data_IF_236806141136
#
_entry.id   IF_236806141136
#
_cell.length_a   1.000
_cell.length_b   1.000
_cell.length_c   1.000
_cell.angle_alpha   90.00
_cell.angle_beta   90.00
_cell.angle_gamma   90.00
#
_symmetry.space_group_name_H-M   'P 1'
#
loop_
_entity.id
_entity.type
_entity.pdbx_description
1 polymer ?
#
# COMPACT_ATOMS: atom_id res chain seq x y z
N UNK A 1 -2.34 28.27 -30.81
CA UNK A 1 -1.90 26.81 -30.29
C UNK A 1 -0.43 26.71 -29.85
N UNK A 2 -0.09 27.69 -28.89
CA UNK A 2 1.37 27.22 -28.37
C UNK A 2 1.09 27.44 -26.97
N UNK A 3 -0.27 27.85 -26.54
CA UNK A 3 -0.66 28.02 -24.86
C UNK A 3 -1.20 26.38 -24.92
N UNK A 4 -1.68 25.56 -25.59
CA UNK A 4 -2.02 23.67 -25.37
C UNK A 4 -1.06 23.27 -25.51
N UNK A 5 -0.02 23.27 -25.66
CA UNK A 5 1.08 22.48 -26.17
C UNK A 5 2.35 22.63 -24.62
N UNK A 6 2.32 24.03 -24.15
CA UNK A 6 2.61 24.17 -22.59
C UNK A 6 1.80 23.68 -21.26
N UNK A 7 0.78 23.63 -21.53
CA UNK A 7 -0.12 22.92 -20.39
C UNK A 7 -0.12 21.54 -20.85
N UNK A 8 -0.04 20.61 -21.74
CA UNK A 8 0.29 19.32 -21.99
C UNK A 8 1.72 18.97 -21.81
N UNK A 9 2.56 19.76 -21.77
CA UNK A 9 4.19 19.48 -21.29
C UNK A 9 4.05 19.85 -19.85
N UNK A 10 3.15 20.49 -18.80
CA UNK A 10 3.31 20.35 -17.70
C UNK A 10 2.57 19.40 -16.96
N UNK A 11 1.34 18.75 -17.30
CA UNK A 11 0.84 17.70 -17.24
C UNK A 11 1.86 16.52 -17.41
N UNK A 12 2.21 15.89 -18.21
CA UNK A 12 2.91 15.12 -18.87
C UNK A 12 4.43 15.08 -17.66
N UNK A 13 5.20 16.42 -17.54
CA UNK A 13 6.05 16.43 -16.31
C UNK A 13 5.59 16.50 -14.83
N UNK A 14 3.97 16.54 -14.59
CA UNK A 14 3.49 16.13 -12.88
C UNK A 14 3.77 14.53 -13.48
N UNK A 15 2.97 14.06 -14.45
CA UNK A 15 2.36 12.53 -14.36
C UNK A 15 4.00 11.99 -14.09
N UNK A 16 5.28 12.41 -15.40
CA UNK A 16 6.53 11.49 -15.21
C UNK A 16 7.00 11.98 -13.36
N UNK A 17 6.84 13.04 -12.67
CA UNK A 17 7.49 12.81 -11.53
C UNK A 17 6.41 12.23 -10.29
N UNK A 18 5.13 12.02 -10.65
CA UNK A 18 4.49 11.11 -9.41
C UNK A 18 4.66 9.57 -10.07
N UNK A 19 5.21 9.12 -11.35
CA UNK A 19 5.35 7.85 -11.40
C UNK A 19 7.16 7.93 -11.00
N UNK A 20 7.67 8.66 -10.97
CA UNK A 20 9.10 7.93 -10.57
C UNK A 20 8.95 8.39 -9.17
N UNK A 21 8.18 9.08 -7.82
CA UNK A 21 8.20 9.02 -7.02
C UNK A 21 7.32 7.84 -6.45
N UNK A 22 6.08 7.36 -7.09
CA UNK A 22 5.52 5.88 -6.90
C UNK A 22 6.39 4.68 -7.20
N UNK A 23 7.19 4.54 -7.66
CA UNK A 23 8.14 3.78 -8.31
C UNK A 23 9.50 3.01 -7.27
N UNK A 24 9.80 4.29 -6.46
CA UNK A 24 10.76 4.67 -5.10
C UNK A 24 9.98 3.98 -4.02
N UNK A 25 9.88 2.28 -3.97
CA UNK A 25 8.99 1.58 -2.55
C UNK A 25 10.63 1.12 -2.53
N UNK A 26 11.52 1.36 -1.35
CA UNK A 26 12.78 1.10 -1.42
C UNK A 26 12.86 -0.17 -0.70
N UNK A 27 13.81 -1.09 -0.64
CA UNK A 27 13.99 -1.91 -0.03
C UNK A 27 14.22 -2.11 1.42
N UNK A 28 12.80 -2.99 2.23
CA UNK A 28 12.93 -2.70 3.34
C UNK A 28 13.83 -3.65 3.84
N UNK A 29 14.39 -4.83 3.62
CA UNK A 29 15.24 -5.43 4.21
C UNK A 29 16.52 -5.93 3.64
N UNK A 30 17.56 -6.49 3.94
CA UNK A 30 18.66 -7.48 3.21
C UNK A 30 18.55 -8.92 3.78
N UNK A 31 18.85 -9.77 3.32
CA UNK A 31 18.95 -11.31 3.84
C UNK A 31 19.49 -11.54 5.23
N UNK A 32 19.29 -11.56 6.49
CA UNK A 32 19.95 -11.62 7.36
C UNK A 32 20.16 -10.55 8.16
N UNK A 33 19.68 -9.49 7.46
CA UNK A 33 19.03 -8.41 8.58
C UNK A 33 18.26 -8.77 9.72
N UNK A 34 17.77 -8.37 10.71
CA UNK A 34 17.28 -8.28 12.08
C UNK A 34 15.73 -7.83 11.95
N UNK A 35 14.91 -8.40 11.74
CA UNK A 35 13.34 -7.62 11.65
C UNK A 35 12.82 -6.89 13.24
N UNK A 36 12.99 -5.97 13.64
CA UNK A 36 12.91 -5.67 15.30
C UNK A 36 11.38 -5.78 15.16
N UNK A 37 11.16 -6.62 16.84
CA UNK A 37 10.04 -7.18 16.97
C UNK A 37 9.57 -7.06 18.52
N UNK A 38 8.60 -6.59 18.92
CA UNK A 38 8.18 -6.68 20.33
C UNK A 38 7.02 -7.34 20.68
N UNK A 39 7.51 -7.83 21.56
CA UNK A 39 6.26 -9.10 22.62
C UNK A 39 5.33 -7.83 23.32
N UNK A 40 4.08 -8.23 22.87
CA UNK A 40 3.23 -8.02 23.89
C UNK A 40 2.49 -8.42 24.88
N UNK A 41 2.97 -8.35 26.30
CA UNK A 41 2.03 -9.41 27.13
C UNK A 41 1.13 -8.47 28.12
N UNK A 42 -0.14 -8.73 27.75
CA UNK A 42 -1.08 -7.94 28.35
C UNK A 42 -1.31 -6.38 27.38
N UNK A 43 -1.28 -5.55 28.40
CA UNK A 43 -0.69 -3.91 28.38
C UNK A 43 0.97 -3.69 28.05
N UNK A 44 1.77 -4.53 28.31
CA UNK A 44 3.09 -4.22 28.56
C UNK A 44 3.66 -4.70 27.16
N UNK A 45 4.29 -3.66 26.47
CA UNK A 45 5.25 -4.21 25.52
C UNK A 45 6.29 -4.26 25.95
N UNK A 46 7.37 -5.18 25.01
CA UNK A 46 8.78 -5.43 25.60
C UNK A 46 9.52 -5.45 24.37
N UNK A 47 10.51 -4.63 23.72
CA UNK A 47 11.58 -5.37 23.03
C UNK A 47 12.15 -6.01 23.08
N UNK A 48 12.16 -7.11 21.77
CA UNK A 48 12.52 -8.56 21.98
C UNK A 48 13.72 -8.76 21.84
N UNK A 49 14.60 -9.40 22.67
CA UNK A 49 16.20 -9.50 22.20
C UNK A 49 16.85 -9.72 21.10
N UNK A 50 17.63 -9.21 20.61
CA UNK A 50 17.98 -9.81 19.03
C UNK A 50 18.35 -10.99 18.58
N UNK A 51 18.34 -12.08 20.07
CA UNK A 51 18.37 -13.36 19.73
C UNK A 51 17.01 -14.13 19.21
N UNK A 52 16.08 -13.47 19.56
CA UNK A 52 14.63 -13.40 19.79
C UNK A 52 13.83 -12.85 18.03
N UNK A 53 14.26 -12.17 17.35
CA UNK A 53 13.99 -11.35 16.36
C UNK A 53 14.27 -12.31 15.53
N UNK A 54 13.54 -12.09 14.24
CA UNK A 54 13.50 -13.28 12.95
C UNK A 54 14.88 -12.54 12.23
N UNK A 55 15.57 -13.05 11.22
CA UNK A 55 16.12 -12.49 10.19
C UNK A 55 15.72 -12.76 8.92
N UNK A 56 15.86 -11.66 8.21
CA UNK A 56 15.21 -11.87 6.73
C UNK A 56 16.02 -12.67 6.05
N UNK A 57 14.98 -13.49 5.48
CA UNK A 57 14.72 -14.86 4.67
C UNK A 57 15.82 -16.03 5.53
N UNK A 58 15.88 -15.98 6.58
CA UNK A 58 16.91 -17.05 7.49
C UNK A 58 15.96 -17.69 8.53
N UNK A 59 15.55 -18.99 8.36
CA UNK A 59 14.51 -19.24 9.02
C UNK A 59 15.44 -19.62 10.50
N UNK A 60 14.64 -19.14 11.92
CA UNK A 60 15.03 -18.93 13.11
C UNK A 60 14.29 -19.83 14.19
N UNK A 61 14.81 -20.24 15.51
CA UNK A 61 13.69 -20.23 16.54
C UNK A 61 14.03 -19.60 17.99
N UNK A 62 13.23 -19.12 18.56
CA UNK A 62 13.74 -19.33 19.85
C UNK A 62 12.57 -19.75 20.90
N UNK A 63 12.42 -20.03 21.88
CA UNK A 63 11.95 -20.36 23.19
C UNK A 63 11.95 -19.33 24.30
N UNK A 64 10.30 -19.34 24.29
CA UNK A 64 9.49 -18.14 25.00
C UNK A 64 9.19 -18.52 26.11
N UNK A 65 9.35 -18.44 27.33
CA UNK A 65 9.30 -18.75 28.70
C UNK A 65 7.69 -18.29 29.09
N UNK A 66 6.92 -18.82 29.42
CA UNK A 66 5.81 -18.85 29.97
C UNK A 66 5.91 -18.81 31.59
N UNK A 67 5.48 -17.85 32.07
CA UNK A 67 5.24 -18.13 33.58
C UNK A 67 2.91 -17.99 34.08
N UNK A 68 2.86 -18.46 35.08
CA UNK A 68 1.76 -18.72 35.22
C UNK A 68 1.20 -17.60 35.08
N UNK A 69 1.77 -16.45 35.54
CA UNK A 69 0.85 -15.02 34.90
C UNK A 69 0.60 -14.82 33.27
N UNK A 70 1.37 -15.38 32.66
CA UNK A 70 1.25 -15.08 31.35
C UNK A 70 0.05 -16.24 30.46
N UNK A 71 -1.10 -15.43 30.19
CA UNK A 71 -2.17 -15.92 29.58
C UNK A 71 -2.01 -16.08 28.06
N UNK A 72 -1.67 -14.80 27.65
CA UNK A 72 -1.90 -14.47 26.47
C UNK A 72 -0.23 -13.81 26.17
N UNK A 73 0.05 -13.60 24.88
CA UNK A 73 0.50 -12.82 24.39
C UNK A 73 0.83 -12.32 22.98
N UNK A 74 1.19 -11.34 21.87
CA UNK A 74 1.26 -11.05 20.91
C UNK A 74 2.83 -10.56 20.23
N UNK A 75 3.26 -10.83 18.90
CA UNK A 75 4.46 -10.61 18.51
C UNK A 75 4.19 -9.44 17.27
N UNK A 76 4.71 -8.45 17.32
CA UNK A 76 4.34 -7.17 16.48
C UNK A 76 5.74 -6.91 16.17
N UNK A 77 5.53 -6.35 14.68
CA UNK A 77 6.88 -6.59 14.21
C UNK A 77 6.69 -5.02 13.20
N UNK A 78 8.05 -3.65 13.31
CA UNK A 78 8.28 -2.89 13.10
C UNK A 78 8.15 -2.61 11.63
N UNK A 79 8.75 -1.59 10.97
CA UNK A 79 8.29 -1.12 9.26
C UNK A 79 7.22 -1.30 8.84
N UNK A 80 5.76 -1.57 9.30
CA UNK A 80 4.42 -1.53 9.07
C UNK A 80 3.99 -2.96 8.72
N UNK A 81 4.51 -3.94 8.88
CA UNK A 81 4.33 -4.99 9.04
C UNK A 81 3.16 -5.91 9.84
N UNK A 82 1.96 -6.19 9.72
CA UNK A 82 1.54 -6.57 10.45
C UNK A 82 1.86 -7.85 11.24
N UNK A 83 1.59 -7.67 12.72
CA UNK A 83 1.74 -8.34 13.95
C UNK A 83 0.66 -9.27 14.01
N UNK A 84 1.75 -10.55 14.80
CA UNK A 84 0.63 -11.38 15.56
C UNK A 84 -0.51 -11.57 16.37
N UNK A 85 -1.96 -11.67 15.90
CA UNK A 85 -2.89 -11.94 16.64
C UNK A 85 -2.25 -12.17 17.87
N UNK A 86 -3.27 -11.73 19.04
CA UNK A 86 -3.66 -12.13 20.65
C UNK A 86 -3.02 -13.87 20.34
N UNK A 87 -2.51 -14.70 21.03
CA UNK A 87 -2.42 -16.15 20.90
C UNK A 87 -2.97 -16.29 22.70
N UNK A 88 -3.40 -16.89 23.28
CA UNK A 88 -3.48 -17.92 24.37
C UNK A 88 -2.78 -19.10 24.71
N UNK A 89 -1.87 -18.71 25.58
CA UNK A 89 -0.97 -19.60 26.05
C UNK A 89 -2.32 -21.18 26.64
N UNK A 90 -3.48 -21.28 26.90
CA UNK A 90 -4.17 -22.25 26.75
C UNK A 90 -5.58 -22.35 26.18
N UNK A 91 -6.13 -23.27 25.57
CA UNK A 91 -7.05 -23.17 24.06
C UNK A 91 -8.12 -23.34 25.38
N UNK A 92 -9.58 -23.25 24.74
CA UNK A 92 -10.96 -23.73 25.35
C UNK A 92 -10.56 -25.11 25.63
N UNK A 93 -10.26 -26.23 25.09
CA UNK A 93 -10.22 -27.79 25.04
C UNK A 93 -8.70 -27.66 26.34
N UNK A 94 -8.14 -26.90 26.95
CA UNK A 94 -7.15 -27.18 28.03
C UNK A 94 -5.82 -27.72 27.56
N UNK A 95 -5.81 -27.39 26.20
CA UNK A 95 -4.44 -28.15 25.54
C UNK A 95 -3.60 -26.85 25.55
N UNK A 96 -2.14 -27.15 26.00
CA UNK A 96 -1.31 -25.46 26.43
C UNK A 96 -0.48 -25.65 25.01
N UNK A 97 -0.19 -24.52 24.36
CA UNK A 97 0.59 -23.57 23.31
C UNK A 97 1.80 -24.28 23.36
N UNK A 98 2.48 -25.07 22.57
CA UNK A 98 3.44 -25.70 22.97
C UNK A 98 4.78 -25.08 21.73
N UNK A 99 3.97 -24.89 20.35
CA UNK A 99 4.55 -24.19 19.50
C UNK A 99 3.84 -23.01 18.06
N UNK A 100 4.60 -21.97 17.94
CA UNK A 100 3.94 -21.29 16.82
C UNK A 100 4.92 -20.88 15.90
N UNK A 101 4.47 -21.49 14.46
CA UNK A 101 4.60 -21.08 13.71
C UNK A 101 4.66 -19.68 12.90
N UNK A 102 5.51 -18.79 12.34
CA UNK A 102 5.47 -17.65 12.11
C UNK A 102 6.30 -18.10 10.58
N UNK A 103 5.20 -17.73 9.50
CA UNK A 103 5.61 -17.52 8.29
C UNK A 103 5.35 -16.34 7.60
N UNK A 104 6.63 -15.52 7.62
CA UNK A 104 6.79 -14.05 6.65
C UNK A 104 6.65 -14.72 4.67
N UNK A 105 5.62 -14.28 4.37
CA UNK A 105 5.99 -14.23 2.50
C UNK A 105 6.42 -13.11 2.29
N UNK A 106 7.38 -13.16 1.61
CA UNK A 106 8.30 -12.04 0.86
C UNK A 106 8.23 -11.99 -0.80
N UNK A 107 8.22 -11.44 -1.31
CA UNK A 107 8.44 -11.08 -2.90
C UNK A 107 9.59 -11.69 -3.58
N UNK A 108 9.80 -12.21 -4.57
CA UNK A 108 11.46 -12.21 -5.37
C UNK A 108 11.64 -11.43 -5.92
N UNK A 109 10.96 -10.67 -6.54
CA UNK A 109 10.96 -9.08 -7.28
C UNK A 109 12.41 -8.17 -6.83
N UNK A 110 13.42 -8.37 -6.81
CA UNK A 110 14.92 -8.17 -5.78
C UNK A 110 14.77 -7.11 -4.70
N UNK A 111 13.77 -6.94 -4.23
CA UNK A 111 13.63 -5.30 -2.86
C UNK A 111 12.84 -6.47 -1.71
N UNK A 112 12.80 -7.55 -1.73
CA UNK A 112 12.59 -8.15 -0.12
C UNK A 112 11.74 -8.15 0.64
N UNK A 113 10.40 -7.15 -0.44
CA UNK A 113 8.84 -6.81 0.08
C UNK A 113 8.20 -8.22 0.77
N UNK A 114 8.07 -7.84 2.76
CA UNK A 114 7.24 -8.53 2.99
C UNK A 114 5.85 -7.93 2.94
N UNK A 115 4.94 -9.03 2.14
CA UNK A 115 3.47 -8.86 2.45
C UNK A 115 2.48 -9.35 2.78
N UNK A 116 2.92 -10.53 3.44
CA UNK A 116 1.95 -11.20 4.63
C UNK A 116 2.98 -11.61 5.54
N UNK A 117 2.23 -11.96 6.95
CA UNK A 117 3.05 -12.78 7.74
C UNK A 117 1.47 -13.39 8.41
N UNK A 118 1.98 -14.63 8.33
CA UNK A 118 1.11 -15.37 8.95
C UNK A 118 1.24 -16.17 10.06
N UNK A 119 0.64 -16.93 11.36
CA UNK A 119 1.15 -17.78 12.43
C UNK A 119 -0.22 -18.40 12.83
N UNK A 120 0.64 -20.14 13.11
CA UNK A 120 0.05 -21.13 13.05
C UNK A 120 0.41 -21.23 14.69
N UNK A 121 -0.69 -21.26 15.39
CA UNK A 121 -0.60 -22.29 16.94
C UNK A 121 -0.55 -23.35 16.93
N UNK A 122 0.23 -23.90 17.54
CA UNK A 122 0.60 -25.71 17.82
C UNK A 122 -0.08 -26.06 19.05
N UNK A 123 -0.86 -26.67 19.75
CA UNK A 123 -0.97 -27.14 20.91
C UNK A 123 -1.00 -28.51 21.11
N UNK A 124 -0.77 -28.89 22.61
CA UNK A 124 -0.40 -30.53 22.57
C UNK A 124 -1.05 -30.21 23.89
N UNK A 125 -1.52 -32.26 23.93
CA UNK A 125 -2.78 -32.10 25.26
C UNK A 125 -1.83 -33.05 26.32
N UNK A 126 -0.89 -32.00 26.60
CA UNK A 126 -0.03 -32.56 27.84
C UNK A 126 -0.73 -31.59 29.29
N UNK A 127 -0.65 -32.81 29.92
CA UNK A 127 -1.40 -32.25 31.53
C UNK A 127 -0.42 -31.26 32.21
N UNK A 128 -0.98 -29.84 32.32
CA UNK A 128 -0.19 -29.36 32.58
C UNK A 128 0.50 -27.70 31.77
N UNK A 129 0.60 -26.46 32.11
CA UNK A 129 0.64 -25.03 31.45
C UNK A 129 2.82 -26.24 31.09
N UNK A 130 2.96 -25.62 29.59
CA UNK A 130 4.17 -25.89 29.03
C UNK A 130 5.03 -24.56 29.52
N UNK A 131 5.67 -24.80 30.51
CA UNK A 131 7.02 -24.00 30.70
C UNK A 131 7.68 -22.91 29.19
N UNK A 132 8.09 -23.82 28.62
CA UNK A 132 8.44 -22.64 27.01
C UNK A 132 7.62 -22.92 26.36
N UNK A 133 7.64 -21.58 25.47
CA UNK A 133 6.52 -21.86 23.54
C UNK A 133 7.71 -21.61 22.61
N UNK A 134 8.32 -22.50 21.86
CA UNK A 134 8.65 -22.32 20.36
C UNK A 134 8.58 -21.77 19.65
N UNK A 135 8.87 -20.47 19.53
CA UNK A 135 8.27 -20.12 18.22
C UNK A 135 9.73 -19.84 17.03
N UNK A 136 8.76 -19.91 16.18
CA UNK A 136 9.50 -20.71 15.13
C UNK A 136 9.37 -19.85 13.75
N UNK A 137 10.14 -18.76 13.18
CA UNK A 137 10.24 -18.52 11.70
C UNK A 137 10.44 -18.66 10.79
N UNK A 138 9.93 -18.84 9.21
CA UNK A 138 9.85 -19.77 8.20
C UNK A 138 9.73 -18.16 7.08
N UNK A 139 10.30 -18.33 6.01
CA UNK A 139 10.59 -17.73 5.28
C UNK A 139 10.29 -18.34 4.04
N UNK A 140 8.78 -17.71 3.18
CA UNK A 140 8.43 -18.26 2.20
C UNK A 140 8.80 -17.00 0.74
N UNK A 141 9.19 -17.64 -0.01
CA UNK A 141 9.39 -16.79 -1.48
C UNK A 141 8.41 -17.16 -2.12
N UNK A 142 7.32 -16.32 -2.31
CA UNK A 142 6.28 -16.20 -3.23
C UNK A 142 6.85 -15.16 -4.96
N UNK A 143 6.46 -15.63 -5.50
CA UNK A 143 6.64 -15.35 -7.26
C UNK A 143 5.39 -13.34 -6.73
N UNK A 144 6.24 -12.83 -7.08
CA UNK A 144 5.55 -11.05 -6.58
C UNK A 144 4.03 -11.27 -8.04
N UNK A 145 3.29 -11.40 -6.38
CA UNK A 145 1.74 -11.35 -7.64
C UNK A 145 1.70 -9.87 -8.30
N UNK A 146 1.39 -9.92 -9.45
CA UNK A 146 1.51 -8.46 -10.29
C UNK A 146 0.20 -7.70 -9.59
N UNK A 147 -0.17 -7.82 -8.46
CA UNK A 147 -1.05 -6.78 -7.64
C UNK A 147 -0.59 -5.31 -7.86
N UNK A 148 1.06 -5.05 -7.31
CA UNK A 148 1.40 -3.60 -8.01
C UNK A 148 0.83 -3.10 -9.48
N UNK A 149 1.20 -4.09 -10.50
CA UNK A 149 1.13 -3.81 -12.08
C UNK A 149 -0.32 -3.68 -12.20
N UNK A 150 -1.45 -4.71 -11.19
CA UNK A 150 -2.95 -4.79 -11.38
C UNK A 150 -3.68 -3.19 -11.00
N UNK A 151 -3.19 -2.85 -9.39
CA UNK A 151 -3.28 -1.44 -9.30
C UNK A 151 -2.81 -0.56 -9.80
N UNK A 152 -1.56 -0.70 -10.70
CA UNK A 152 -0.98 0.48 -11.52
C UNK A 152 -1.75 0.89 -12.91
N UNK A 153 -2.05 -0.61 -13.68
CA UNK A 153 -3.00 -0.42 -14.53
C UNK A 153 -4.35 -0.01 -14.88
N UNK A 154 -5.42 -0.41 -13.58
CA UNK A 154 -6.55 0.31 -13.20
C UNK A 154 -6.29 2.03 -13.06
N UNK A 155 -4.96 2.49 -12.14
CA UNK A 155 -5.03 3.65 -11.78
C UNK A 155 -4.67 4.54 -13.25
N UNK A 156 -4.25 3.95 -14.11
CA UNK A 156 -3.46 4.47 -15.59
C UNK A 156 -4.64 4.58 -16.48
N UNK A 157 -5.50 3.45 -16.05
CA UNK A 157 -6.76 3.19 -16.93
C UNK A 157 -7.81 4.13 -16.64
N UNK A 158 -7.71 4.58 -15.00
CA UNK A 158 -8.64 5.62 -14.55
C UNK A 158 -8.67 7.29 -15.08
N UNK A 159 -7.45 7.10 -15.05
CA UNK A 159 -6.25 8.88 -15.33
C UNK A 159 -6.40 8.50 -16.85
N UNK A 160 -6.31 8.26 -17.72
CA UNK A 160 -7.04 7.98 -19.13
C UNK A 160 -8.18 8.75 -19.42
N UNK A 161 -8.97 7.97 -18.86
CA UNK A 161 -10.24 8.10 -19.01
C UNK A 161 -10.43 9.54 -18.71
N UNK A 162 -9.96 9.95 -17.82
CA UNK A 162 -10.04 11.04 -17.05
C UNK A 162 -10.03 12.30 -17.93
N UNK A 163 -8.38 11.92 -18.61
CA UNK A 163 -8.03 12.94 -19.18
C UNK A 163 -8.94 13.00 -20.62
N UNK A 164 -9.49 11.88 -21.59
CA UNK A 164 -9.99 12.40 -22.29
C UNK A 164 -11.28 12.35 -22.21
N UNK A 165 -12.32 12.67 -21.12
CA UNK A 165 -13.46 13.24 -20.55
C UNK A 165 -13.39 15.16 -20.58
N UNK A 166 -12.23 15.40 -19.66
CA UNK A 166 -11.32 16.93 -19.93
C UNK A 166 -10.81 17.22 -21.38
N UNK A 167 -10.73 16.26 -22.09
CA UNK A 167 -10.76 16.82 -23.67
C UNK A 167 -11.64 17.54 -24.03
N UNK A 168 -12.79 16.44 -24.14
CA UNK A 168 -14.11 16.28 -24.81
C UNK A 168 -14.56 17.32 -24.53
N UNK A 169 -14.46 18.07 -22.97
CA UNK A 169 -15.30 19.21 -22.36
C UNK A 169 -14.94 20.19 -22.60
N UNK A 170 -13.49 20.15 -22.99
CA UNK A 170 -12.87 21.87 -23.32
C UNK A 170 -12.89 21.61 -24.77
N UNK A 171 -12.78 20.64 -25.17
CA UNK A 171 -13.44 20.98 -26.74
C UNK A 171 -14.72 21.68 -26.96
N UNK A 172 -15.91 20.86 -26.22
CA UNK A 172 -17.44 21.40 -26.59
C UNK A 172 -17.23 23.08 -25.70
N UNK A 173 -16.56 23.17 -24.55
CA UNK A 173 -16.35 25.02 -24.49
C UNK A 173 -16.01 25.77 -25.56
N UNK A 174 -15.07 25.52 -26.38
CA UNK A 174 -14.39 26.03 -27.49
C UNK A 174 -15.34 25.99 -28.60
N UNK A 175 -15.93 25.47 -28.55
CA UNK A 175 -17.06 25.35 -29.80
C UNK A 175 -18.01 26.27 -29.47
N UNK A 176 -18.53 25.90 -28.22
CA UNK A 176 -19.79 27.09 -27.47
C UNK A 176 -19.35 28.58 -27.40
N UNK A 177 -17.87 28.93 -27.45
CA UNK A 177 -17.63 30.00 -27.11
C UNK A 177 -17.37 31.09 -28.67
N UNK A 178 -17.39 30.19 -29.71
CA UNK A 178 -17.10 30.67 -30.82
C UNK A 178 -18.34 30.71 -31.71
N UNK A 179 -19.74 29.81 -31.84
CA UNK A 179 -20.77 30.34 -31.65
C UNK A 179 -22.10 31.30 -31.13
N UNK A 180 -21.28 31.91 -29.86
CA UNK A 180 -21.74 33.23 -29.65
C UNK A 180 -21.07 34.62 -29.85
N UNK A 181 -19.62 34.32 -29.95
CA UNK A 181 -18.80 35.43 -30.96
C UNK A 181 -19.75 35.96 -32.40
N UNK A 182 -20.01 34.56 -32.97
CA UNK A 182 -20.89 34.86 -34.63
C UNK A 182 -22.13 35.13 -34.09
N UNK A 183 -23.19 35.14 -33.10
CA UNK A 183 -24.46 35.26 -32.79
C UNK A 183 -24.18 36.82 -32.76
N UNK A 184 -23.26 37.51 -31.78
CA UNK A 184 -23.34 38.94 -31.94
C UNK A 184 -22.52 39.57 -33.00
N UNK A 185 -21.75 39.24 -34.12
CA UNK A 185 -21.06 39.83 -34.97
C UNK A 185 -22.17 39.93 -35.64
N UNK A 186 -23.43 39.35 -35.82
CA UNK A 186 -24.64 39.00 -37.19
C UNK A 186 -25.57 40.48 -36.80
N UNK A 187 -25.74 40.09 -35.44
CA UNK A 187 -26.78 41.89 -35.03
C UNK A 187 -26.84 43.07 -35.28
N UNK A 188 -25.61 43.39 -35.60
CA UNK A 188 -24.83 44.65 -36.25
C UNK A 188 -25.13 44.55 -37.60
N UNK A 189 -26.54 45.23 -37.54
CA UNK A 189 -27.29 46.01 -38.61
C UNK A 189 -26.61 47.52 -38.57
N UNK A 190 -25.72 47.71 -39.82
CA UNK A 190 -25.66 49.84 -39.89
C UNK A 190 -27.03 50.20 -40.04
N UNK A 191 -27.42 51.02 -39.38
CA UNK A 191 -28.91 51.89 -39.25
C UNK A 191 -28.47 52.60 -40.80
N UNK A 192 -28.80 52.45 -41.46
CA UNK A 192 -29.26 53.18 -43.06
C UNK A 192 -29.16 55.03 -42.78
N UNK A 193 -28.22 55.30 -42.57
CA UNK A 193 -27.90 57.08 -43.14
C UNK A 193 -28.98 57.72 -44.10
N UNK A 194 -30.15 58.47 -43.93
CA UNK A 194 -30.83 58.82 -45.18
C UNK A 194 -30.49 60.23 -45.72
N UNK A 195 -29.86 60.16 -47.07
CA UNK A 195 -29.40 61.45 -47.83
C UNK A 195 -30.84 62.24 -47.63
N UNK A 196 -30.78 63.74 -47.47
CA UNK A 196 -31.82 64.65 -47.49
C UNK A 196 -31.05 65.27 -48.63
N UNK A 197 -31.91 65.22 -50.05
CA UNK A 197 -32.05 66.40 -50.65
C UNK A 197 -32.27 67.60 -50.42
N UNK A 198 -31.43 68.26 -50.83
CA UNK A 198 -31.45 69.95 -51.42
C UNK A 198 -31.92 70.35 -52.91
N UNK A 199 -32.98 70.82 -52.79
CA UNK A 199 -33.24 71.43 -53.77
C UNK A 199 -32.54 73.23 -53.69
#
# INVERSE_FOLDING_TARGET
>A
MPALWRRIRRAMLSFSIFLVCSTGLTSAYRVGEAVDTDILIGSVSTDALRSQMPSFGVGSSFYFPVTDEIKYFSLRFQDGLLGIPTLYTQNMRGQSLARVVVTFVYSKSGVGDVHAVNAQPEYMSIEGPHEDIQIEYQWIQEEAGQLRAGIGIMFFASLFVSVLVLFQLCGIIDDHDELEGQRNAQTRVPEGTYMQKKW
#
